data_IF_060049825187
#
_entry.id   IF_060049825187
#
_cell.length_a   1.000
_cell.length_b   1.000
_cell.length_c   1.000
_cell.angle_alpha   90.00
_cell.angle_beta   90.00
_cell.angle_gamma   90.00
#
_symmetry.space_group_name_H-M   'P 1'
#
loop_
_entity.id
_entity.type
_entity.pdbx_description
1 polymer ?
#
# COMPACT_ATOMS: atom_id res chain seq x y z
N UNK A 1 -0.61 24.99 -3.24
CA UNK A 1 -1.18 24.27 -3.18
C UNK A 1 0.18 22.92 -2.50
N UNK A 2 -0.14 23.19 -0.84
CA UNK A 2 0.92 22.63 -0.24
C UNK A 2 0.67 20.97 0.48
N UNK A 3 -0.59 20.66 0.16
CA UNK A 3 -1.64 19.64 0.94
C UNK A 3 -1.46 18.43 -0.19
N UNK A 4 -1.09 18.64 -1.65
CA UNK A 4 -1.13 17.35 -2.11
C UNK A 4 -0.17 17.06 -2.86
N UNK A 5 0.77 18.06 -2.99
CA UNK A 5 2.72 17.42 -3.00
C UNK A 5 2.99 16.64 -2.13
N UNK A 6 2.56 17.26 -1.06
CA UNK A 6 3.53 16.23 0.15
C UNK A 6 2.95 15.08 0.44
N UNK A 7 1.55 14.67 -0.02
CA UNK A 7 1.25 13.25 -0.09
C UNK A 7 1.80 12.58 -0.91
N UNK A 8 2.14 13.02 -2.38
CA UNK A 8 2.37 12.39 -3.19
C UNK A 8 3.86 12.20 -3.32
N UNK A 9 4.66 13.17 -2.59
CA UNK A 9 6.01 12.85 -2.74
C UNK A 9 6.16 11.53 -1.28
N UNK A 10 5.21 11.41 0.00
CA UNK A 10 5.10 10.29 0.58
C UNK A 10 4.63 9.33 0.21
N UNK A 11 3.47 9.57 -0.25
CA UNK A 11 2.77 8.60 -1.02
C UNK A 11 3.32 7.72 -2.12
N UNK A 12 4.25 8.43 -2.89
CA UNK A 12 4.78 6.93 -3.91
C UNK A 12 5.74 6.20 -3.74
N UNK A 13 6.47 6.32 -2.65
CA UNK A 13 7.64 5.23 -1.82
C UNK A 13 6.65 4.23 -1.46
N UNK A 14 5.32 4.53 -0.58
CA UNK A 14 4.47 3.59 -0.07
C UNK A 14 3.58 2.92 -1.09
N UNK A 15 3.13 3.82 -1.99
CA UNK A 15 2.61 3.15 -3.20
C UNK A 15 3.72 1.78 -3.59
N UNK A 16 4.85 2.61 -4.21
CA UNK A 16 5.74 1.30 -4.70
C UNK A 16 5.73 0.04 -3.92
N UNK A 17 5.44 0.27 -2.35
CA UNK A 17 6.19 -0.59 -1.46
C UNK A 17 5.04 -1.31 -1.80
N UNK A 18 3.53 -0.93 -1.48
CA UNK A 18 2.48 -2.30 -1.28
C UNK A 18 2.08 -2.50 -2.94
N UNK A 19 2.77 -2.00 -3.66
CA UNK A 19 2.40 -2.81 -5.19
C UNK A 19 3.56 -3.65 -5.73
N UNK A 20 5.04 -3.46 -4.70
CA UNK A 20 5.80 -4.82 -5.14
C UNK A 20 5.60 -5.71 -3.76
N UNK A 21 5.13 -5.88 -2.93
CA UNK A 21 4.58 -6.69 -1.90
C UNK A 21 3.03 -7.61 -2.53
N UNK A 22 2.03 -7.05 -3.01
CA UNK A 22 1.52 -7.66 -3.87
C UNK A 22 1.51 -8.53 -4.89
N UNK A 23 2.72 -8.06 -5.66
CA UNK A 23 3.56 -8.94 -7.00
C UNK A 23 4.21 -10.06 -6.13
N UNK A 24 4.82 -9.89 -5.30
CA UNK A 24 5.51 -11.12 -4.91
C UNK A 24 4.49 -12.03 -3.69
N UNK A 25 3.40 -11.59 -3.53
CA UNK A 25 2.63 -12.77 -2.73
C UNK A 25 1.85 -13.45 -4.23
N UNK A 26 1.76 -12.29 -5.04
CA UNK A 26 0.60 -13.38 -6.33
C UNK A 26 2.01 -14.29 -6.98
N UNK A 27 3.57 -13.87 -7.34
CA UNK A 27 4.29 -14.42 -7.85
C UNK A 27 4.34 -16.08 -7.02
N UNK A 28 4.57 -15.63 -5.56
CA UNK A 28 4.67 -16.70 -4.60
C UNK A 28 3.07 -17.68 -4.53
N UNK A 29 2.15 -17.26 -4.46
CA UNK A 29 0.62 -18.03 -4.87
C UNK A 29 1.03 -18.84 -6.00
N UNK A 30 1.34 -18.44 -6.87
CA UNK A 30 0.94 -18.87 -8.92
C UNK A 30 2.51 -19.75 -8.90
N UNK A 31 3.41 -19.98 -7.47
CA UNK A 31 4.68 -20.93 -7.99
C UNK A 31 4.47 -22.04 -6.96
N UNK A 32 5.27 -23.09 -6.91
CA UNK A 32 5.85 -23.85 -5.89
C UNK A 32 6.14 -23.46 -4.47
N UNK A 33 5.85 -22.38 -4.36
CA UNK A 33 6.35 -21.46 -3.18
C UNK A 33 5.66 -22.45 -1.50
N UNK A 34 6.32 -22.87 -0.46
CA UNK A 34 5.78 -23.27 0.89
C UNK A 34 4.48 -22.57 0.94
N UNK A 35 3.29 -23.40 1.65
CA UNK A 35 2.20 -22.73 2.34
C UNK A 35 2.45 -20.91 2.98
N UNK A 36 3.36 -21.93 3.97
CA UNK A 36 3.53 -20.41 5.67
C UNK A 36 4.56 -19.34 4.60
N UNK A 37 5.24 -19.20 3.60
CA UNK A 37 5.62 -18.44 2.95
C UNK A 37 4.63 -17.29 1.97
N UNK A 38 3.63 -17.84 1.70
CA UNK A 38 2.97 -17.66 0.78
C UNK A 38 1.80 -16.30 1.69
N UNK A 39 1.45 -17.27 3.07
CA UNK A 39 0.71 -16.40 4.10
C UNK A 39 1.84 -15.33 4.55
N UNK A 40 2.79 -15.64 4.76
CA UNK A 40 3.61 -14.10 5.23
C UNK A 40 3.35 -13.76 4.32
N UNK A 41 3.68 -13.41 2.82
CA UNK A 41 4.06 -12.70 1.62
C UNK A 41 2.55 -11.74 1.71
N UNK A 42 1.10 -12.66 1.97
CA UNK A 42 0.13 -11.99 2.12
C UNK A 42 0.08 -11.13 3.28
N UNK A 43 0.75 -11.50 4.20
CA UNK A 43 0.17 -10.67 5.73
C UNK A 43 0.64 -9.18 5.01
N UNK A 44 1.99 -9.07 4.73
CA UNK A 44 2.93 -7.89 4.29
C UNK A 44 1.81 -7.37 3.53
N UNK A 45 1.43 -7.96 2.22
CA UNK A 45 0.71 -7.32 1.54
C UNK A 45 -0.13 -6.32 1.71
N UNK A 46 -1.28 -7.22 3.07
CA UNK A 46 -2.40 -6.37 3.36
C UNK A 46 -1.87 -5.32 4.32
N UNK A 47 -0.80 -5.34 5.17
CA UNK A 47 -0.25 -4.56 5.70
C UNK A 47 -0.11 -3.27 5.24
N UNK A 48 0.45 -3.42 3.96
CA UNK A 48 0.68 -2.09 3.39
C UNK A 48 -0.15 -1.72 2.41
N UNK A 49 -1.13 -2.13 2.19
CA UNK A 49 -2.13 -1.83 1.39
C UNK A 49 -2.63 -0.98 2.50
N UNK A 50 -3.04 -0.97 3.71
CA UNK A 50 -4.08 -0.73 5.23
C UNK A 50 -3.26 0.68 5.12
N UNK A 51 -2.01 0.45 5.29
CA UNK A 51 -0.96 2.08 5.31
C UNK A 51 -1.34 2.71 4.49
N UNK A 52 -1.06 2.71 3.46
CA UNK A 52 -1.63 3.32 1.90
C UNK A 52 -2.80 3.49 2.09
N UNK A 53 -4.09 3.09 2.20
CA UNK A 53 -5.25 3.84 2.69
C UNK A 53 -5.58 4.18 3.16
N UNK A 54 -4.87 4.62 4.24
CA UNK A 54 -4.82 5.26 5.53
C UNK A 54 -4.40 6.57 5.19
N UNK A 55 -2.98 6.61 4.58
CA UNK A 55 -2.47 7.94 3.71
C UNK A 55 -3.28 8.41 2.74
N UNK A 56 -3.96 7.83 1.87
CA UNK A 56 -4.93 7.90 1.12
C UNK A 56 -6.36 8.92 1.57
N UNK A 57 -6.95 8.20 2.71
CA UNK A 57 -7.56 9.31 3.78
C UNK A 57 -7.81 10.74 3.68
N UNK A 58 -6.60 10.44 4.93
CA UNK A 58 -6.02 11.69 5.52
C UNK A 58 -5.60 12.65 3.92
N UNK A 59 -5.18 12.40 2.81
CA UNK A 59 -5.13 13.53 2.09
C UNK A 59 -6.33 13.64 1.81
N UNK A 60 -7.26 12.71 1.52
CA UNK A 60 -8.79 13.65 1.16
C UNK A 60 -8.84 14.45 1.69
N UNK A 61 -9.38 13.86 3.15
CA UNK A 61 -9.63 14.86 4.02
C UNK A 61 -8.90 16.01 4.18
N UNK A 62 -7.86 16.32 3.94
CA UNK A 62 -7.15 17.61 3.84
C UNK A 62 -7.62 18.28 2.62
N UNK A 63 -7.68 17.43 1.85
CA UNK A 63 -8.27 18.32 0.21
C UNK A 63 -10.39 18.56 -0.14
N UNK A 64 -10.77 17.94 1.19
CA UNK A 64 -12.00 18.77 0.81
C UNK A 64 -12.33 18.44 2.28
N UNK A 65 -12.62 19.85 2.65
CA UNK A 65 -12.90 20.49 4.21
C UNK A 65 -14.15 19.94 4.48
N UNK A 66 -14.81 19.25 4.88
CA UNK A 66 -16.12 19.12 5.26
C UNK A 66 -17.09 20.74 5.56
N UNK A 67 -17.87 20.65 4.70
CA UNK A 67 -18.90 22.03 5.47
C UNK A 67 -20.08 21.91 6.12
#
# INVERSE_FOLDING_TARGET
>A
MEGLEGVLTEGEPLLERAMQAVRRFHEARDSSTPREEVERLKDEAEALMKELSVLQMDALERIIPKA
#
